data_IF_378394054201
#
_entry.id   IF_378394054201
#
_cell.length_a   1.000
_cell.length_b   1.000
_cell.length_c   1.000
_cell.angle_alpha   90.00
_cell.angle_beta   90.00
_cell.angle_gamma   90.00
#
_symmetry.space_group_name_H-M   'P 1'
#
loop_
_entity.id
_entity.type
_entity.pdbx_description
1 polymer ?
#
# COMPACT_ATOMS: atom_id res chain seq x y z
N UNK A 1 -7.52 -9.60 1.65
CA UNK A 1 -6.82 -10.99 1.68
C UNK A 1 -5.77 -11.47 2.36
N UNK A 2 -5.70 -12.72 2.43
CA UNK A 2 -4.33 -12.73 3.14
C UNK A 2 -2.76 -12.30 2.21
N UNK A 3 -2.95 -12.32 1.34
CA UNK A 3 -1.79 -10.73 0.95
C UNK A 3 -1.68 -9.61 1.03
N UNK A 4 -2.67 -8.70 1.51
CA UNK A 4 -2.63 -7.60 2.21
C UNK A 4 -1.98 -7.51 3.49
N UNK A 5 -1.93 -8.30 4.64
CA UNK A 5 -1.81 -8.63 6.07
C UNK A 5 0.33 -8.75 5.44
N UNK A 6 0.23 -9.17 4.43
CA UNK A 6 2.06 -9.54 4.03
C UNK A 6 2.47 -8.54 3.92
N UNK A 7 1.69 -7.32 3.12
CA UNK A 7 2.19 -6.05 2.79
C UNK A 7 1.80 -4.90 3.63
N UNK A 8 1.15 -5.04 4.66
CA UNK A 8 1.43 -3.74 5.48
C UNK A 8 2.35 -4.47 6.54
N UNK A 9 2.46 -5.77 6.83
CA UNK A 9 4.01 -5.92 7.66
C UNK A 9 5.09 -6.08 6.77
N UNK A 10 5.33 -6.10 5.36
CA UNK A 10 6.84 -5.31 4.62
C UNK A 10 6.77 -3.89 5.27
N UNK A 11 5.32 -2.54 4.77
CA UNK A 11 5.46 -1.41 4.91
C UNK A 11 5.89 -1.25 6.21
N UNK A 12 5.26 -1.61 7.47
CA UNK A 12 5.82 -1.56 8.89
C UNK A 12 7.38 -1.78 8.73
N UNK A 13 7.80 -2.90 8.33
CA UNK A 13 9.18 -3.28 8.39
C UNK A 13 10.12 -2.00 7.46
N UNK A 14 9.66 -1.49 6.57
CA UNK A 14 9.90 -0.45 5.84
C UNK A 14 10.62 1.26 6.82
N UNK A 15 9.38 1.10 7.27
CA UNK A 15 8.86 2.25 8.07
C UNK A 15 10.33 1.61 9.29
N UNK A 16 10.09 1.23 9.89
CA UNK A 16 11.23 0.69 10.92
C UNK A 16 12.88 0.95 10.30
N UNK A 17 13.16 0.51 9.19
CA UNK A 17 14.33 0.64 8.90
C UNK A 17 14.45 1.86 8.38
N UNK A 18 13.80 2.57 7.66
CA UNK A 18 13.92 4.41 7.28
C UNK A 18 14.71 4.96 9.03
N UNK A 19 13.25 4.47 9.97
CA UNK A 19 13.91 5.24 10.91
C UNK A 19 15.76 4.79 11.44
N UNK A 20 15.84 3.52 11.28
CA UNK A 20 17.40 3.45 11.30
C UNK A 20 17.99 3.95 11.14
N UNK A 21 18.05 3.96 9.59
CA UNK A 21 18.69 4.78 8.49
C UNK A 21 18.89 6.15 9.04
N UNK A 22 17.88 7.20 9.20
CA UNK A 22 17.94 8.30 9.29
C UNK A 22 18.51 8.18 10.78
N UNK A 23 19.18 7.70 11.67
CA UNK A 23 19.22 7.60 12.88
C UNK A 23 21.12 7.02 12.37
N UNK A 24 21.40 6.27 11.99
CA UNK A 24 22.96 5.65 12.11
C UNK A 24 23.31 5.20 10.39
N UNK A 25 22.40 5.47 9.61
CA UNK A 25 22.80 5.11 8.14
C UNK A 25 23.35 6.06 7.44
N UNK A 26 24.35 5.92 6.16
CA UNK A 26 24.86 6.65 5.28
C UNK A 26 23.83 7.73 4.67
N UNK A 27 24.09 8.50 4.08
CA UNK A 27 23.16 9.43 3.13
C UNK A 27 23.31 8.66 1.73
N UNK A 28 23.81 7.68 1.58
CA UNK A 28 22.94 7.17 0.28
C UNK A 28 22.40 6.51 0.60
N UNK A 29 22.64 5.58 2.57
CA UNK A 29 21.30 4.59 2.48
C UNK A 29 19.20 5.44 3.16
N UNK A 30 20.17 6.53 3.34
CA UNK A 30 18.72 7.39 3.72
C UNK A 30 17.90 7.96 2.50
N UNK A 31 18.64 7.65 1.37
CA UNK A 31 18.00 8.52 -0.11
C UNK A 31 17.36 6.98 -0.86
N UNK A 32 18.06 5.58 -0.30
CA UNK A 32 17.54 4.59 -0.78
C UNK A 32 16.48 4.35 -0.09
N UNK A 33 16.14 4.22 1.42
CA UNK A 33 14.99 4.47 2.21
C UNK A 33 13.93 5.36 1.95
N UNK A 34 14.27 6.26 1.30
CA UNK A 34 13.18 7.86 1.29
C UNK A 34 12.53 6.91 0.04
N UNK A 35 13.35 6.59 -0.85
CA UNK A 35 12.54 5.72 -2.46
C UNK A 35 11.82 4.55 -2.25
N UNK A 36 12.37 3.80 -1.23
CA UNK A 36 11.66 2.96 -1.12
C UNK A 36 10.12 2.92 -0.29
N UNK A 37 9.79 4.11 0.48
CA UNK A 37 9.17 4.64 1.25
C UNK A 37 8.11 5.21 0.11
N UNK A 38 8.47 5.59 -0.86
CA UNK A 38 7.75 6.17 -1.93
C UNK A 38 6.78 4.76 -2.70
N UNK A 39 7.86 4.28 -3.09
CA UNK A 39 7.41 2.92 -3.99
C UNK A 39 6.23 2.29 -3.56
N UNK A 40 6.27 1.82 -1.59
CA UNK A 40 5.26 1.54 -0.86
C UNK A 40 3.99 2.49 -0.76
N UNK A 41 3.95 3.77 -0.27
CA UNK A 41 2.96 4.73 -0.86
C UNK A 41 2.10 4.44 -1.94
N UNK A 42 2.87 4.83 -3.38
CA UNK A 42 2.48 3.91 -5.11
C UNK A 42 1.60 2.80 -4.49
N UNK A 43 2.29 2.01 -4.24
CA UNK A 43 1.20 0.97 -4.14
C UNK A 43 0.07 0.52 -2.81
N UNK A 44 0.64 1.34 -2.04
CA UNK A 44 -1.08 1.72 -1.46
C UNK A 44 -2.05 2.26 -1.63
N UNK A 45 -1.57 3.16 -2.83
CA UNK A 45 -2.56 4.42 -3.44
C UNK A 45 -2.93 3.10 -4.65
N UNK A 46 -2.55 2.28 -5.27
CA UNK A 46 -2.96 1.58 -6.15
C UNK A 46 -3.58 0.59 -6.08
N UNK A 47 -3.66 0.13 -4.95
CA UNK A 47 -4.71 -0.87 -3.74
C UNK A 47 -6.09 -0.56 -3.50
N UNK A 48 -5.91 0.98 -2.88
CA UNK A 48 -6.79 1.34 -2.91
C UNK A 48 -7.77 2.20 -3.66
N UNK A 49 -7.27 2.46 -5.03
CA UNK A 49 -8.55 2.67 -5.93
C UNK A 49 -8.37 1.25 -6.47
N UNK A 50 -8.57 0.36 -6.27
CA UNK A 50 -8.40 -0.87 -6.96
C UNK A 50 -9.94 -1.88 -5.97
N UNK A 51 -9.68 -1.34 -4.82
CA UNK A 51 -10.57 -1.59 -3.70
C UNK A 51 -11.78 -1.03 -3.80
N UNK A 52 -11.76 0.37 -3.99
CA UNK A 52 -12.94 1.43 -4.37
C UNK A 52 -13.54 1.19 -6.12
N UNK A 53 -12.73 0.51 -6.38
CA UNK A 53 -13.30 0.98 -8.01
C UNK A 53 -13.81 -1.28 -7.94
N UNK A 54 -13.97 -2.07 -6.75
CA UNK A 54 -14.34 -3.40 -6.98
C UNK A 54 -15.87 -3.11 -5.75
N UNK A 55 -15.77 -2.14 -4.90
CA UNK A 55 -16.88 -1.61 -4.42
C UNK A 55 -17.82 -1.03 -5.09
N UNK A 56 -17.62 -0.24 -6.37
CA UNK A 56 -18.57 0.31 -7.10
C UNK A 56 -19.48 -0.53 -8.10
N UNK A 57 -19.34 -1.94 -8.05
CA UNK A 57 -20.37 -2.82 -8.75
C UNK A 57 -21.88 -2.50 -8.12
N UNK A 58 -22.60 -2.22 -9.24
CA UNK A 58 -23.92 -2.37 -8.70
C UNK A 58 -25.17 -3.40 -8.64
N UNK A 59 -24.60 -3.12 -7.21
CA UNK A 59 -25.99 -4.39 -6.80
C UNK A 59 -27.09 -4.34 -7.43
N UNK A 60 -27.27 -5.02 -8.56
CA UNK A 60 -28.92 -5.73 -8.57
C UNK A 60 -29.93 -4.72 -9.08
N UNK A 61 -29.89 -4.28 -10.66
CA UNK A 61 -31.44 -3.64 -10.74
C UNK A 61 -32.39 -5.00 -10.94
N UNK A 62 -33.05 -5.07 -9.61
CA UNK A 62 -34.18 -6.17 -10.07
C UNK A 62 -34.83 -6.35 -11.04
N UNK A 63 -34.73 -7.91 -11.68
CA UNK A 63 -36.24 -7.97 -12.83
C UNK A 63 -36.82 -7.31 -13.06
N UNK A 64 -37.24 -6.96 -14.01
CA UNK A 64 -38.74 -6.46 -14.16
C UNK A 64 -39.50 -7.87 -14.50
N UNK A 65 -40.24 -8.08 -13.29
CA UNK A 65 -41.13 -9.34 -13.95
C UNK A 65 -42.77 -8.87 -14.47
N UNK A 66 -42.63 -8.77 -15.74
CA UNK A 66 -43.74 -8.08 -16.00
C UNK A 66 -43.88 -8.64 -17.48
#
# INVERSE_FOLDING_TARGET
MPDDEGFDRLADAAIRVHRLTASHGTPAMQLLSRLLLMEIGTEIAARREADAAANDNPHGSEEPDT
#
